data_IF_696358149975
#
_entry.id   IF_696358149975
#
_cell.length_a   1.000
_cell.length_b   1.000
_cell.length_c   1.000
_cell.angle_alpha   90.00
_cell.angle_beta   90.00
_cell.angle_gamma   90.00
#
_symmetry.space_group_name_H-M   'P 1'
#
loop_
_entity.id
_entity.type
_entity.pdbx_description
1 polymer ?
#
# COMPACT_ATOMS: atom_id res chain seq x y z
N UNK A 1 7.11 16.78 -7.51
CA UNK A 1 8.04 18.02 -6.82
C UNK A 1 7.85 19.23 -8.17
N UNK A 2 8.35 18.77 -9.30
CA UNK A 2 8.79 19.83 -10.17
C UNK A 2 7.63 20.29 -10.63
N UNK A 3 6.43 19.16 -10.76
CA UNK A 3 5.31 19.26 -11.29
C UNK A 3 4.21 20.24 -10.39
N UNK A 4 4.48 20.29 -8.76
CA UNK A 4 3.39 20.47 -8.11
C UNK A 4 4.39 22.05 -7.22
N UNK A 5 5.09 22.13 -7.89
CA UNK A 5 5.67 23.51 -7.59
C UNK A 5 5.54 24.84 -8.72
N UNK A 6 5.10 24.10 -10.04
CA UNK A 6 4.61 24.98 -10.89
C UNK A 6 3.14 25.56 -10.50
N UNK A 7 1.83 25.23 -9.66
CA UNK A 7 1.04 25.88 -9.23
C UNK A 7 1.09 26.76 -7.93
N UNK A 8 2.48 27.15 -7.00
CA UNK A 8 2.62 28.31 -6.75
C UNK A 8 2.57 29.97 -7.31
N UNK A 9 2.00 30.49 -7.11
CA UNK A 9 1.75 31.90 -8.05
C UNK A 9 3.19 32.74 -8.46
N UNK A 10 3.99 31.56 -7.30
CA UNK A 10 5.15 32.78 -6.67
C UNK A 10 6.41 32.22 -6.97
N UNK A 11 7.01 32.35 -7.97
CA UNK A 11 8.22 32.37 -8.22
C UNK A 11 9.65 31.99 -7.42
N UNK A 12 9.63 33.28 -6.65
CA UNK A 12 10.28 33.20 -5.19
C UNK A 12 9.93 32.51 -3.98
N UNK A 13 8.42 31.88 -3.79
CA UNK A 13 8.11 30.63 -2.55
C UNK A 13 8.39 29.67 -3.74
N UNK A 14 8.77 29.33 -4.66
CA UNK A 14 8.78 27.63 -5.52
C UNK A 14 10.33 27.56 -4.95
N UNK A 15 11.29 28.62 -5.51
CA UNK A 15 12.37 28.47 -5.24
C UNK A 15 13.36 28.33 -3.66
N UNK A 16 12.51 29.09 -2.52
CA UNK A 16 12.88 28.95 -1.64
C UNK A 16 12.68 27.86 -1.01
N UNK A 17 11.21 26.85 -1.13
CA UNK A 17 10.61 25.70 -1.41
C UNK A 17 11.59 24.71 -1.46
N UNK A 18 12.36 24.96 -3.25
CA UNK A 18 13.19 24.12 -3.44
C UNK A 18 14.67 24.42 -2.96
N UNK A 19 15.11 25.16 -2.58
CA UNK A 19 16.37 24.90 -1.58
C UNK A 19 15.83 24.04 -0.08
N UNK A 20 14.83 24.16 0.33
CA UNK A 20 14.61 23.23 1.50
C UNK A 20 14.65 22.28 1.30
N UNK A 21 13.89 21.56 0.41
CA UNK A 21 13.55 20.46 -0.37
C UNK A 21 15.35 20.08 -0.28
N UNK A 22 15.79 20.61 -1.10
CA UNK A 22 17.21 20.19 -1.85
C UNK A 22 18.02 19.80 -0.37
N UNK A 23 17.80 20.77 0.29
CA UNK A 23 18.74 20.68 1.79
C UNK A 23 18.08 19.08 2.51
N UNK A 24 16.93 18.82 2.82
CA UNK A 24 16.24 18.03 3.76
C UNK A 24 16.55 16.36 2.84
N UNK A 25 16.10 16.33 1.48
CA UNK A 25 16.94 15.20 0.86
C UNK A 25 18.08 14.84 0.66
N UNK A 26 18.78 16.23 0.29
CA UNK A 26 20.33 15.99 -0.22
C UNK A 26 20.24 16.51 -2.10
N UNK A 27 21.56 16.00 -2.28
CA UNK A 27 21.25 16.11 -3.95
C UNK A 27 21.05 14.97 -4.71
N UNK A 28 21.03 13.47 -3.52
CA UNK A 28 20.34 12.51 -4.45
C UNK A 28 19.08 12.43 -4.86
N UNK A 29 19.35 11.75 -6.26
CA UNK A 29 17.45 12.05 -7.46
C UNK A 29 16.58 11.09 -6.43
N UNK A 30 15.66 11.33 -6.19
CA UNK A 30 14.58 10.44 -5.97
C UNK A 30 14.37 9.39 -6.49
N UNK A 31 14.56 7.87 -5.65
CA UNK A 31 14.27 7.14 -6.46
C UNK A 31 13.35 6.85 -7.34
N UNK A 32 13.06 6.03 -8.48
CA UNK A 32 11.93 6.06 -9.36
C UNK A 32 11.04 4.52 -8.96
N UNK A 33 9.55 4.82 -8.93
CA UNK A 33 9.09 3.81 -8.28
C UNK A 33 8.93 2.86 -9.78
N UNK A 34 9.75 2.04 -9.34
CA UNK A 34 9.41 0.61 -10.52
C UNK A 34 8.15 -0.28 -10.35
N UNK A 35 7.67 -0.58 -11.94
CA UNK A 35 6.73 -1.28 -11.37
C UNK A 35 6.77 -3.05 -11.31
N UNK A 36 6.01 -3.76 -10.10
CA UNK A 36 6.51 -4.94 -10.42
C UNK A 36 5.36 -5.57 -11.12
N UNK A 37 5.77 -6.01 -12.69
CA UNK A 37 5.55 -6.72 -13.38
C UNK A 37 5.24 -8.44 -13.30
N UNK A 38 4.63 -8.56 -11.97
CA UNK A 38 4.11 -9.83 -11.66
C UNK A 38 2.75 -10.24 -12.32
N UNK A 39 3.00 -11.12 -13.86
CA UNK A 39 1.85 -11.41 -14.14
C UNK A 39 1.25 -12.37 -13.32
N UNK A 40 -0.08 -12.70 -12.97
CA UNK A 40 -0.81 -13.37 -12.44
C UNK A 40 -0.64 -14.82 -13.23
N UNK A 41 -0.30 -15.89 -12.86
CA UNK A 41 -0.14 -17.50 -13.70
C UNK A 41 -1.57 -17.64 -13.66
N UNK A 42 -2.83 -17.47 -13.01
CA UNK A 42 -4.10 -18.00 -13.27
C UNK A 42 -4.90 -17.08 -13.17
N UNK A 43 -5.67 -16.96 -14.60
CA UNK A 43 -5.83 -16.34 -15.34
C UNK A 43 -7.50 -16.45 -15.62
N UNK A 44 -8.29 -16.52 -15.34
CA UNK A 44 -9.88 -17.00 -15.77
C UNK A 44 -10.37 -15.44 -17.11
N UNK A 45 -10.94 -16.20 -18.07
CA UNK A 45 -11.84 -15.20 -19.02
C UNK A 45 -12.59 -14.40 -18.14
N UNK A 46 -12.29 -13.19 -18.81
CA UNK A 46 -13.10 -11.49 -18.47
C UNK A 46 -14.83 -12.41 -18.04
N UNK A 47 -15.19 -12.97 -18.86
CA UNK A 47 -16.78 -13.09 -18.72
C UNK A 47 -17.08 -14.38 -17.94
N UNK A 48 -16.51 -14.53 -16.94
CA UNK A 48 -16.62 -15.57 -15.69
C UNK A 48 -16.48 -14.40 -14.51
N UNK A 49 -16.21 -13.06 -14.77
CA UNK A 49 -16.08 -12.00 -13.71
C UNK A 49 -17.64 -11.84 -13.37
N UNK A 50 -17.85 -11.69 -11.99
CA UNK A 50 -19.03 -11.72 -11.57
C UNK A 50 -20.49 -12.91 -12.03
N UNK A 51 -20.12 -13.96 -12.58
CA UNK A 51 -20.93 -14.63 -13.25
C UNK A 51 -21.26 -15.85 -12.35
N UNK A 52 -22.87 -15.54 -11.60
CA UNK A 52 -23.56 -16.22 -10.49
C UNK A 52 -23.50 -17.87 -10.58
N UNK A 53 -23.48 -18.10 -12.13
CA UNK A 53 -23.94 -19.56 -12.58
C UNK A 53 -22.38 -20.31 -12.20
N UNK A 54 -21.70 -20.02 -12.49
CA UNK A 54 -19.91 -20.67 -12.34
C UNK A 54 -19.26 -20.05 -11.06
N UNK A 55 -19.77 -19.49 -10.42
CA UNK A 55 -19.13 -19.10 -9.23
C UNK A 55 -19.02 -20.02 -8.24
N UNK A 56 -18.13 -20.51 -7.08
CA UNK A 56 -18.38 -21.53 -6.12
C UNK A 56 -18.31 -20.61 -5.04
N UNK A 57 -17.78 -19.05 -4.36
CA UNK A 57 -18.11 -18.37 -3.48
C UNK A 57 -18.91 -16.94 -3.94
N UNK A 58 -19.42 -16.24 -2.96
CA UNK A 58 -20.50 -14.95 -3.05
C UNK A 58 -20.04 -14.11 -1.86
N UNK A 59 -19.61 -12.88 -2.20
CA UNK A 59 -18.90 -11.50 -1.53
C UNK A 59 -20.50 -10.91 -1.12
N UNK A 60 -20.03 -10.41 0.29
CA UNK A 60 -20.94 -9.44 0.27
C UNK A 60 -20.99 -8.45 0.60
N UNK A 61 -21.14 -7.02 -0.46
CA UNK A 61 -20.24 -5.85 -0.29
C UNK A 61 -20.94 -4.47 -0.42
N UNK A 62 -21.00 -3.96 0.57
CA UNK A 62 -22.28 -3.22 0.76
C UNK A 62 -23.40 -3.46 0.92
N UNK A 63 -23.87 -4.78 1.14
CA UNK A 63 -25.22 -5.49 1.21
C UNK A 63 -25.57 -5.93 -0.25
N UNK A 64 -24.38 -6.01 -1.33
CA UNK A 64 -24.57 -6.31 -3.00
C UNK A 64 -23.61 -7.87 -3.15
N UNK A 65 -24.21 -9.01 -3.42
CA UNK A 65 -23.57 -9.85 -3.84
C UNK A 65 -22.54 -9.73 -4.94
N UNK A 66 -21.72 -10.53 -5.04
CA UNK A 66 -20.98 -10.69 -6.08
C UNK A 66 -20.03 -12.06 -6.05
N UNK A 67 -20.43 -12.34 -7.44
CA UNK A 67 -19.88 -13.69 -7.23
C UNK A 67 -18.23 -14.37 -7.88
N UNK A 68 -17.62 -14.62 -7.68
CA UNK A 68 -16.34 -14.80 -7.56
C UNK A 68 -15.98 -16.79 -7.44
N UNK A 69 -14.64 -16.97 -7.94
CA UNK A 69 -13.98 -18.30 -8.32
C UNK A 69 -12.47 -18.58 -6.95
N UNK A 70 -12.66 -19.39 -6.33
CA UNK A 70 -12.56 -19.99 -5.12
C UNK A 70 -11.06 -19.83 -5.49
N UNK A 71 -10.59 -20.84 -6.89
CA UNK A 71 -9.34 -21.07 -7.14
C UNK A 71 -8.62 -20.26 -7.88
N UNK A 72 -9.36 -19.03 -8.18
CA UNK A 72 -8.59 -17.55 -8.63
C UNK A 72 -7.74 -17.15 -7.45
N UNK A 73 -9.17 -16.98 -6.38
CA UNK A 73 -8.76 -16.12 -5.06
C UNK A 73 -7.30 -16.91 -4.43
N UNK A 74 -7.23 -17.87 -4.29
CA UNK A 74 -6.66 -19.06 -3.80
C UNK A 74 -4.99 -18.53 -4.36
N UNK A 75 -5.13 -18.75 -5.58
CA UNK A 75 -3.53 -18.61 -6.11
C UNK A 75 -3.13 -17.20 -6.14
N UNK A 76 -3.98 -16.02 -6.19
CA UNK A 76 -3.99 -14.53 -6.48
C UNK A 76 -3.51 -14.06 -4.98
N UNK A 77 -3.59 -14.53 -4.08
CA UNK A 77 -3.75 -13.77 -2.86
C UNK A 77 -3.70 -14.41 -1.76
N UNK A 78 -2.46 -14.76 -0.88
CA UNK A 78 -2.79 -15.43 0.45
C UNK A 78 -3.64 -14.52 1.51
N UNK A 79 -3.95 -13.38 1.68
CA UNK A 79 -4.93 -13.13 2.43
C UNK A 79 -6.39 -13.34 1.89
N UNK A 80 -6.90 -13.64 0.97
CA UNK A 80 -7.37 -14.40 -0.02
C UNK A 80 -8.21 -15.83 0.58
N UNK A 81 -7.25 -16.24 0.42
CA UNK A 81 -7.02 -17.98 0.85
C UNK A 81 -7.18 -18.41 1.87
N UNK A 82 -6.52 -17.26 3.51
CA UNK A 82 -6.30 -17.14 4.48
C UNK A 82 -7.97 -17.04 5.13
N UNK A 83 -8.68 -15.54 4.22
CA UNK A 83 -10.13 -15.85 4.71
C UNK A 83 -11.24 -16.60 4.28
N UNK A 84 -11.45 -17.17 2.89
CA UNK A 84 -11.69 -18.04 2.95
C UNK A 84 -11.78 -19.45 3.50
N UNK A 85 -10.18 -20.01 3.35
CA UNK A 85 -9.72 -21.23 4.41
C UNK A 85 -10.54 -21.39 5.84
N UNK A 86 -10.67 -20.15 6.44
CA UNK A 86 -11.69 -19.81 7.62
C UNK A 86 -12.63 -19.86 8.32
N UNK A 87 -13.61 -20.73 7.14
CA UNK A 87 -14.71 -20.83 7.15
C UNK A 87 -15.35 -22.80 6.36
N UNK A 88 -16.27 -23.09 6.99
CA UNK A 88 -16.80 -24.58 6.77
C UNK A 88 -16.46 -24.60 5.12
N UNK A 89 -16.65 -25.91 4.61
CA UNK A 89 -17.05 -25.80 3.30
C UNK A 89 -18.79 -26.07 3.21
N UNK A 90 -19.31 -25.26 3.01
CA UNK A 90 -21.11 -25.50 3.03
C UNK A 90 -20.75 -24.92 1.86
N UNK A 91 -21.92 -25.64 1.15
CA UNK A 91 -22.14 -25.15 -0.58
C UNK A 91 -22.63 -23.78 -1.00
N UNK A 92 -23.27 -22.73 -0.49
CA UNK A 92 -23.11 -21.54 -0.69
C UNK A 92 -21.88 -20.62 0.54
N UNK A 93 -20.84 -20.61 0.30
CA UNK A 93 -19.95 -20.03 1.15
C UNK A 93 -19.89 -18.05 1.03
N UNK A 94 -20.83 -17.44 1.63
CA UNK A 94 -21.19 -16.49 1.43
C UNK A 94 -20.14 -15.62 2.61
N UNK A 95 -19.35 -14.54 2.26
CA UNK A 95 -18.71 -13.93 2.97
C UNK A 95 -18.81 -12.70 3.08
N UNK A 96 -18.71 -11.46 3.87
CA UNK A 96 -19.29 -10.50 3.93
C UNK A 96 -17.75 -9.82 3.90
N UNK A 97 -17.48 -8.16 3.01
CA UNK A 97 -16.56 -7.41 3.08
C UNK A 97 -17.42 -5.94 3.58
N UNK A 98 -16.85 -5.56 4.69
CA UNK A 98 -17.46 -4.44 5.37
C UNK A 98 -16.37 -2.83 5.06
N UNK A 99 -15.31 -3.42 4.80
CA UNK A 99 -14.19 -1.98 5.18
C UNK A 99 -13.87 -2.04 3.35
N UNK A 100 -14.66 -2.31 2.17
CA UNK A 100 -14.41 -2.02 1.10
C UNK A 100 -15.60 -1.58 0.06
N UNK A 101 -15.37 -0.60 -0.58
CA UNK A 101 -16.81 -0.30 -1.25
C UNK A 101 -17.17 -1.11 -2.51
N UNK A 102 -17.99 -1.14 -2.86
CA UNK A 102 -18.45 -2.06 -4.17
C UNK A 102 -17.71 -1.85 -5.54
N UNK A 103 -17.48 -0.67 -5.88
CA UNK A 103 -16.84 -0.08 -7.11
C UNK A 103 -15.03 -0.65 -7.19
N UNK A 104 -14.77 0.21 -5.96
CA UNK A 104 -13.50 -0.71 -5.30
C UNK A 104 -13.38 -2.07 -5.63
N UNK A 105 -14.33 -2.81 -4.57
CA UNK A 105 -13.62 -4.47 -4.84
C UNK A 105 -13.84 -5.00 -6.25
N UNK A 106 -14.76 -4.39 -6.87
CA UNK A 106 -15.08 -4.62 -8.57
C UNK A 106 -13.77 -4.40 -9.08
N UNK A 107 -12.63 -3.15 -8.99
CA UNK A 107 -11.77 -3.19 -9.82
C UNK A 107 -10.64 -4.04 -9.20
N UNK A 108 -10.71 -4.61 -8.06
CA UNK A 108 -9.70 -5.37 -7.50
C UNK A 108 -10.13 -6.65 -8.07
N UNK A 109 -11.29 -7.29 -8.10
CA UNK A 109 -11.59 -8.58 -8.89
C UNK A 109 -11.49 -8.24 -10.63
N UNK A 110 -11.77 -7.36 -11.28
CA UNK A 110 -10.86 -7.16 -12.45
C UNK A 110 -9.60 -7.30 -12.62
N UNK A 111 -8.63 -6.75 -11.82
CA UNK A 111 -7.53 -6.91 -11.94
C UNK A 111 -7.07 -8.51 -11.45
N UNK A 112 -7.76 -9.14 -11.23
CA UNK A 112 -7.14 -10.17 -10.91
C UNK A 112 -7.78 -11.22 -12.11
N UNK A 113 -8.78 -11.12 -12.93
CA UNK A 113 -9.54 -12.06 -13.65
C UNK A 113 -8.44 -11.52 -15.07
N UNK A 114 -8.28 -9.92 -15.42
CA UNK A 114 -7.54 -9.56 -15.90
C UNK A 114 -5.86 -9.82 -16.21
N UNK A 115 -5.47 -9.92 -14.95
CA UNK A 115 -4.41 -10.42 -14.65
C UNK A 115 -3.59 -9.95 -15.11
N UNK A 116 -3.47 -8.32 -14.55
CA UNK A 116 -2.80 -7.28 -14.52
C UNK A 116 -3.64 -5.81 -14.79
N UNK A 117 -3.18 -4.64 -14.11
CA UNK A 117 -3.45 -3.46 -14.18
C UNK A 117 -3.67 -2.87 -15.56
N UNK A 118 -3.48 -2.87 -17.01
CA UNK A 118 -3.43 -2.00 -17.75
C UNK A 118 -4.77 -1.86 -18.80
N UNK A 119 -5.49 -3.00 -17.76
CA UNK A 119 -7.08 -2.88 -18.41
C UNK A 119 -8.15 -2.11 -17.57
N UNK A 120 -7.54 -1.62 -16.65
CA UNK A 120 -8.26 -1.12 -15.38
C UNK A 120 -8.35 0.21 -15.54
N UNK A 121 -9.59 0.73 -15.77
CA UNK A 121 -10.11 2.02 -15.59
C UNK A 121 -10.59 2.45 -14.42
N UNK A 122 -9.10 3.22 -13.80
CA UNK A 122 -9.19 3.48 -12.29
C UNK A 122 -9.23 5.29 -12.71
N UNK A 123 -10.51 5.79 -12.08
CA UNK A 123 -10.70 7.20 -11.74
C UNK A 123 -9.79 8.00 -10.52
N UNK A 124 -8.91 9.01 -10.55
CA UNK A 124 -8.41 9.80 -9.92
C UNK A 124 -9.07 10.03 -8.28
N UNK A 125 -10.41 9.52 -7.74
CA UNK A 125 -11.20 9.49 -6.82
C UNK A 125 -10.74 8.34 -6.29
N UNK A 126 -10.71 7.48 -6.96
CA UNK A 126 -10.95 5.48 -6.31
C UNK A 126 -9.52 5.04 -5.92
N UNK A 127 -8.32 6.00 -6.48
CA UNK A 127 -6.93 5.62 -6.36
C UNK A 127 -6.61 5.34 -4.98
N UNK A 128 -7.04 6.13 -4.10
CA UNK A 128 -6.42 6.16 -2.78
C UNK A 128 -7.12 4.61 -1.99
N UNK A 129 -8.46 4.89 -1.92
CA UNK A 129 -9.18 3.46 -1.74
C UNK A 129 -8.81 1.97 -2.21
N UNK A 130 -8.62 1.86 -3.89
CA UNK A 130 -7.95 0.55 -4.57
C UNK A 130 -6.64 0.40 -3.76
N UNK A 131 -6.00 1.81 -3.45
CA UNK A 131 -4.56 1.45 -2.75
C UNK A 131 -4.63 0.76 -1.39
N UNK A 132 -5.67 1.19 -0.44
CA UNK A 132 -6.19 0.83 0.85
C UNK A 132 -6.61 -0.91 0.58
N UNK A 133 -7.27 -1.22 -0.56
CA UNK A 133 -7.87 -2.84 -0.96
C UNK A 133 -6.50 -3.43 -1.21
N UNK A 134 -5.83 -2.86 -2.51
CA UNK A 134 -4.64 -3.70 -2.55
C UNK A 134 -4.01 -4.17 -1.74
N UNK A 135 -3.57 -3.01 -0.91
CA UNK A 135 -3.03 -3.47 0.17
C UNK A 135 -3.64 -4.93 1.81
N UNK A 136 -4.93 -4.43 1.77
CA UNK A 136 -5.66 -5.43 2.79
C UNK A 136 -5.43 -6.36 2.17
N UNK A 137 -6.12 -6.85 0.83
CA UNK A 137 -5.91 -8.11 0.14
C UNK A 137 -4.69 -8.52 0.11
N UNK A 138 -3.06 -8.23 0.09
CA UNK A 138 -2.39 -8.22 0.12
C UNK A 138 -2.10 -8.53 -1.40
N UNK A 139 -2.52 -7.66 -2.64
CA UNK A 139 -2.35 -7.77 -3.58
C UNK A 139 -0.64 -6.56 -4.31
N UNK A 140 0.31 -6.79 -4.26
CA UNK A 140 1.16 -6.17 -3.88
C UNK A 140 1.91 -5.26 -5.48
N UNK A 141 1.38 -6.25 -6.56
CA UNK A 141 1.33 -5.60 -7.77
C UNK A 141 0.63 -4.37 -8.06
N UNK A 142 -0.50 -4.93 -7.10
CA UNK A 142 -1.74 -3.78 -7.29
C UNK A 142 -1.43 -2.71 -6.74
N UNK A 143 -1.48 -3.08 -5.75
CA UNK A 143 -0.29 -1.29 -4.53
C UNK A 143 0.53 -0.54 -5.16
N UNK A 144 1.67 -1.55 -5.86
CA UNK A 144 2.76 -0.69 -6.85
C UNK A 144 1.89 -0.40 -8.02
N UNK A 145 0.93 -0.37 -8.06
CA UNK A 145 0.66 -0.14 -9.40
C UNK A 145 0.45 1.52 -9.19
N UNK A 146 -0.81 1.42 -8.26
CA UNK A 146 -1.98 2.43 -7.77
C UNK A 146 -0.72 3.77 -7.18
N UNK A 147 0.56 3.16 -6.09
CA UNK A 147 1.28 4.17 -5.63
C UNK A 147 1.91 4.73 -6.75
N UNK A 148 2.66 4.38 -7.92
CA UNK A 148 2.89 4.70 -8.98
C UNK A 148 1.90 5.85 -9.54
N UNK A 149 0.70 5.58 -10.05
CA UNK A 149 -0.23 6.67 -10.42
C UNK A 149 -0.56 7.76 -9.07
N UNK A 150 -0.67 7.93 -7.93
CA UNK A 150 -0.53 8.33 -6.83
C UNK A 150 0.82 9.49 -6.93
N UNK A 151 2.32 8.98 -7.14
CA UNK A 151 3.44 9.63 -7.55
C UNK A 151 3.33 10.48 -8.68
N UNK A 152 2.79 10.24 -9.44
CA UNK A 152 2.72 10.78 -10.76
C UNK A 152 1.38 11.80 -10.95
N UNK A 153 0.75 11.82 -10.26
CA UNK A 153 -0.64 12.42 -10.11
C UNK A 153 -0.86 13.49 -8.73
N UNK A 154 0.25 13.40 -8.48
CA UNK A 154 0.44 14.30 -6.80
C UNK A 154 0.25 15.77 -7.28
N UNK A 155 -0.50 17.02 -6.79
CA UNK A 155 -0.78 18.08 -6.95
C UNK A 155 -0.83 18.90 -5.62
N UNK A 156 -1.54 20.33 -5.74
CA UNK A 156 -1.73 21.03 -4.61
C UNK A 156 -2.97 20.54 -3.25
N UNK A 157 -3.72 19.61 -4.21
CA UNK A 157 -5.15 19.42 -3.95
C UNK A 157 -5.14 18.19 -2.80
N UNK A 158 -4.30 17.31 -3.95
CA UNK A 158 -4.20 15.95 -3.33
C UNK A 158 -3.51 15.02 -2.55
N UNK A 159 -2.28 16.47 -2.62
CA UNK A 159 -0.86 16.23 -1.61
C UNK A 159 -0.76 15.49 -0.33
N UNK A 160 -1.90 16.35 0.31
CA UNK A 160 -1.66 16.30 1.45
C UNK A 160 -2.79 14.84 2.09
N UNK A 161 -3.55 14.40 1.29
CA UNK A 161 -4.34 13.15 1.31
C UNK A 161 -3.24 11.72 1.24
N UNK A 162 -2.23 11.81 0.04
CA UNK A 162 -1.38 11.00 -0.45
C UNK A 162 -0.49 10.70 0.71
N UNK A 163 0.06 11.97 1.23
CA UNK A 163 0.93 12.32 2.38
C UNK A 163 0.37 11.45 3.92
N UNK A 164 -0.89 11.22 4.34
CA UNK A 164 -1.69 10.76 5.31
C UNK A 164 -1.76 9.69 5.32
N UNK A 165 -2.17 9.03 3.85
CA UNK A 165 -2.30 7.74 3.33
C UNK A 165 -0.89 7.11 3.88
N UNK A 166 0.43 7.59 2.99
CA UNK A 166 1.87 7.21 3.21
C UNK A 166 2.16 7.03 4.52
N UNK A 167 1.68 8.03 5.21
CA UNK A 167 2.38 7.88 6.49
C UNK A 167 1.43 6.93 7.52
N UNK A 168 0.05 6.56 7.35
CA UNK A 168 -0.29 5.53 8.05
C UNK A 168 0.37 4.13 7.37
N UNK A 169 0.80 4.13 6.22
CA UNK A 169 0.80 2.73 5.64
C UNK A 169 2.37 2.17 6.18
N UNK A 170 3.09 2.90 6.60
CA UNK A 170 4.39 2.73 7.09
C UNK A 170 4.06 2.31 8.17
N UNK A 171 2.95 2.69 9.63
CA UNK A 171 3.40 2.73 10.67
C UNK A 171 2.08 1.48 10.64
N UNK A 172 1.52 0.96 10.23
CA UNK A 172 0.66 -0.33 9.87
C UNK A 172 1.68 -1.94 9.51
N UNK A 173 2.42 -0.94 8.59
CA UNK A 173 3.72 -2.08 8.13
C UNK A 173 4.34 -2.88 9.84
N UNK A 174 4.37 -1.43 10.76
CA UNK A 174 5.08 -1.87 12.12
C UNK A 174 4.28 -2.79 12.75
N UNK A 175 3.10 -2.85 12.37
CA UNK A 175 2.30 -3.76 13.83
C UNK A 175 2.10 -5.14 13.22
N UNK A 176 2.04 -5.34 11.82
CA UNK A 176 1.14 -6.66 11.39
C UNK A 176 2.82 -7.50 11.28
N UNK A 177 3.88 -7.27 12.03
CA UNK A 177 4.91 -8.15 11.98
C UNK A 177 4.96 -8.59 13.52
N UNK A 178 4.21 -8.17 13.95
CA UNK A 178 4.31 -8.97 15.43
C UNK A 178 3.11 -10.33 16.04
N UNK A 179 2.25 -10.32 15.30
CA UNK A 179 1.18 -11.33 16.08
C UNK A 179 0.94 -12.73 14.88
N UNK A 180 2.34 -13.97 15.13
CA UNK A 180 0.95 -14.79 14.36
C UNK A 180 1.98 -15.50 15.72
N UNK A 181 0.58 -16.43 16.32
CA UNK A 181 1.03 -17.64 17.52
C UNK A 181 1.15 -18.91 16.88
N UNK A 182 2.65 -19.10 16.31
CA UNK A 182 2.96 -20.50 16.36
C UNK A 182 3.98 -21.05 17.02
N UNK A 183 3.58 -21.54 18.22
CA UNK A 183 4.64 -22.71 18.90
C UNK A 183 5.45 -23.42 18.49
N UNK A 184 6.31 -22.77 18.16
CA UNK A 184 7.79 -23.82 17.36
C UNK A 184 8.44 -23.80 18.31
N UNK A 185 9.11 -24.54 19.80
CA UNK A 185 10.10 -24.32 20.05
C UNK A 185 11.59 -24.88 19.00
N UNK A 186 12.68 -23.90 19.51
CA UNK A 186 13.84 -24.24 18.69
C UNK A 186 14.59 -22.89 19.37
N UNK A 187 15.55 -23.06 19.64
CA UNK A 187 16.76 -22.50 20.32
C UNK A 187 16.32 -20.82 20.03
N UNK A 188 16.30 -19.87 21.06
CA UNK A 188 16.14 -19.11 21.28
C UNK A 188 16.73 -17.98 20.72
N UNK A 189 16.31 -16.70 20.57
CA UNK A 189 17.20 -15.46 19.36
C UNK A 189 17.89 -14.89 20.14
N UNK A 190 19.28 -14.78 19.41
CA UNK A 190 20.14 -13.91 19.70
C UNK A 190 19.77 -13.15 20.68
N UNK A 191 20.50 -12.22 21.78
CA UNK A 191 20.20 -10.96 22.41
C UNK A 191 20.14 -10.02 21.72
N UNK A 192 18.75 -9.40 21.07
CA UNK A 192 19.35 -7.82 20.78
C UNK A 192 18.68 -6.69 22.17
N UNK A 193 19.66 -5.67 22.07
CA UNK A 193 19.42 -5.00 23.42
C UNK A 193 18.18 -3.82 23.29
N UNK A 194 17.73 -4.43 24.59
CA UNK A 194 16.10 -3.14 24.91
C UNK A 194 15.73 -2.28 24.05
N UNK A 195 14.92 -2.45 23.06
CA UNK A 195 14.66 -1.04 22.68
C UNK A 195 14.26 0.11 23.11
N UNK A 196 15.04 1.05 22.80
CA UNK A 196 14.73 2.35 23.57
C UNK A 196 13.16 3.27 22.86
N UNK A 197 12.60 3.27 24.15
CA UNK A 197 11.29 4.21 24.16
C UNK A 197 11.35 4.92 23.42
N UNK A 198 10.99 5.85 21.74
CA UNK A 198 10.76 6.47 21.64
C UNK A 198 9.53 7.43 22.34
N UNK A 199 9.99 8.46 23.13
CA UNK A 199 9.05 9.68 24.15
C UNK A 199 7.83 10.16 22.92
N UNK A 200 6.64 10.49 23.74
CA UNK A 200 5.81 10.96 22.74
C UNK A 200 5.83 12.28 22.82
N UNK A 201 5.18 12.66 21.68
CA UNK A 201 5.48 14.18 21.09
C UNK A 201 7.11 14.84 20.72
N UNK A 202 7.45 15.27 19.51
CA UNK A 202 8.69 16.23 19.22
C UNK A 202 8.62 17.67 19.37
N UNK A 203 9.23 17.86 20.49
CA UNK A 203 9.13 19.42 20.76
C UNK A 203 10.71 19.67 19.60
N UNK A 204 9.81 20.38 18.75
CA UNK A 204 10.85 20.89 17.58
C UNK A 204 12.30 21.61 17.74
N UNK A 205 12.29 22.27 18.67
CA UNK A 205 13.90 23.07 19.18
C UNK A 205 14.76 21.77 20.31
N UNK A 206 14.60 20.36 20.05
CA UNK A 206 15.37 19.78 20.62
C UNK A 206 16.03 18.33 19.91
N UNK A 207 15.93 18.56 18.55
CA UNK A 207 16.65 17.77 17.69
C UNK A 207 18.44 17.93 17.93
N UNK A 208 18.91 16.96 18.83
CA UNK A 208 20.56 16.58 18.77
C UNK A 208 20.80 15.21 17.40
N UNK A 209 21.88 15.71 17.24
CA UNK A 209 22.21 14.54 15.74
C UNK A 209 22.68 13.20 15.82
N UNK A 210 22.52 13.42 17.77
CA UNK A 210 22.66 11.80 17.84
C UNK A 210 21.37 10.72 17.86
N UNK A 211 20.75 11.28 17.46
CA UNK A 211 19.15 10.91 17.54
C UNK A 211 18.62 10.23 16.04
N UNK A 212 19.23 10.20 15.05
CA UNK A 212 19.37 10.04 13.58
C UNK A 212 19.58 8.52 13.27
N UNK A 213 18.63 7.64 12.84
CA UNK A 213 18.94 6.68 12.36
C UNK A 213 20.13 6.01 11.82
N UNK A 214 21.29 4.55 11.90
CA UNK A 214 22.36 4.18 11.42
C UNK A 214 22.52 4.58 9.97
N UNK A 215 21.69 4.66 9.29
CA UNK A 215 21.65 5.10 7.80
C UNK A 215 22.34 6.84 7.77
N UNK A 216 22.03 7.59 8.68
CA UNK A 216 22.19 8.91 8.94
C UNK A 216 23.71 9.27 9.13
N UNK A 217 24.27 8.64 9.65
CA UNK A 217 25.75 8.31 10.16
C UNK A 217 26.88 8.41 9.32
N UNK A 218 27.08 8.35 7.84
CA UNK A 218 27.50 8.88 7.18
C UNK A 218 27.56 10.42 5.91
N UNK A 219 26.60 11.10 6.81
CA UNK A 219 26.37 12.44 6.16
C UNK A 219 27.31 13.60 7.17
N UNK A 220 27.54 13.38 8.48
CA UNK A 220 28.28 14.39 9.42
C UNK A 220 29.55 14.17 8.78
N UNK A 221 30.49 13.46 8.32
CA UNK A 221 31.87 13.65 8.42
C UNK A 221 32.26 14.53 6.77
N UNK A 222 31.25 15.18 6.42
CA UNK A 222 31.73 16.53 5.12
C UNK A 222 31.42 17.29 5.06
N UNK A 223 31.21 18.12 5.80
CA UNK A 223 30.81 19.47 6.87
C UNK A 223 32.63 20.36 6.85
N UNK A 224 32.89 20.66 6.26
CA UNK A 224 34.42 21.46 6.44
C UNK A 224 33.79 22.59 7.63
N UNK A 225 34.38 23.18 8.07
CA UNK A 225 33.83 24.28 9.57
C UNK A 225 33.10 25.69 8.62
#
# INVERSE_FOLDING_TARGET
MRATLSSLQNEVISQQLCVIFTHCYGPYPIPKLTEIKRKQTSRLDPHFLNNKEMSDVTFLVEGRPFYAHKVLLFTASPRFKALLSSKPTNDSTCIEIGYVKYPIFQLVMQYLYYGGPESLLIKNNEIMELLSAAKFFQLEALQRHCEIICAKSINTDNCVDIYNHAKKSIWTNSLYQEESPVSLKGPGPPSWPRALKLPREPDIHKWHFRDLPPWSKGWCSKIPP
#
